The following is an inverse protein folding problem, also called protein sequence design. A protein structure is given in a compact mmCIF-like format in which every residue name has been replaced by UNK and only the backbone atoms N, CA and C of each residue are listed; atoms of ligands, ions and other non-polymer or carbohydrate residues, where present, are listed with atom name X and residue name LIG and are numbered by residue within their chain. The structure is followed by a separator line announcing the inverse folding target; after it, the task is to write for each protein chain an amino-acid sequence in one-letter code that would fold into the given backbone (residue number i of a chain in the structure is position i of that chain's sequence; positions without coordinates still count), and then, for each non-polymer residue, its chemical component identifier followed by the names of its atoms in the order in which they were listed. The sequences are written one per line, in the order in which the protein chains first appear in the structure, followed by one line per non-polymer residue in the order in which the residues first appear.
data_IF_996801113848
#
_entry.id   IF_996801113848
#
_cell.length_a   1.000
_cell.length_b   1.000
_cell.length_c   1.000
_cell.angle_alpha   90.00
_cell.angle_beta   90.00
_cell.angle_gamma   90.00
#
_symmetry.space_group_name_H-M   'P 1'
#
loop_
_entity.id
_entity.type
_entity.pdbx_description
1 polymer ?
#
# COMPACT_ATOMS: atom_id res chain seq x y z
N UNK A 1 38.28 40.20 15.89
CA UNK A 1 37.93 39.03 16.03
C UNK A 1 36.59 38.82 16.94
N UNK A 2 35.78 38.32 15.95
CA UNK A 2 35.22 37.11 15.36
C UNK A 2 35.02 35.94 16.33
N UNK A 3 33.69 35.44 16.44
CA UNK A 3 32.77 34.70 15.39
C UNK A 3 31.74 33.74 15.72
N UNK A 4 30.56 33.90 15.19
CA UNK A 4 29.65 34.77 14.56
C UNK A 4 28.29 34.06 14.87
N UNK A 5 26.90 34.70 14.43
CA UNK A 5 25.67 33.97 14.32
C UNK A 5 25.43 32.53 13.45
N UNK A 6 25.29 32.02 14.02
CA UNK A 6 24.10 30.72 13.40
C UNK A 6 23.06 29.89 14.36
N UNK A 7 22.01 29.94 13.92
CA UNK A 7 20.69 29.65 13.52
C UNK A 7 20.91 27.80 13.82
N UNK A 8 20.15 27.32 14.45
CA UNK A 8 19.34 26.04 14.33
C UNK A 8 19.25 25.35 13.03
N UNK A 9 19.36 23.40 13.76
CA UNK A 9 19.27 22.80 12.87
C UNK A 9 18.20 21.67 13.71
N UNK A 10 16.94 21.27 13.14
CA UNK A 10 16.50 20.63 13.99
C UNK A 10 16.63 19.02 13.16
N UNK A 11 17.23 18.23 13.27
CA UNK A 11 17.43 17.28 12.56
C UNK A 11 15.99 16.00 12.61
N UNK A 12 15.39 16.55 12.19
CA UNK A 12 14.06 15.73 11.24
C UNK A 12 14.68 14.65 10.42
N UNK A 13 14.33 13.15 10.72
CA UNK A 13 15.03 12.00 9.76
C UNK A 13 13.78 12.46 8.36
N UNK A 14 14.81 13.01 7.26
CA UNK A 14 13.91 13.32 6.39
C UNK A 14 13.48 11.98 5.58
N UNK A 15 12.43 11.94 5.75
CA UNK A 15 11.58 10.20 4.83
C UNK A 15 11.86 10.80 3.01
N UNK A 16 12.74 10.74 2.56
CA UNK A 16 13.03 11.04 1.30
C UNK A 16 12.16 9.62 0.55
N UNK A 17 10.88 10.59 -0.10
CA UNK A 17 10.03 9.44 -0.78
C UNK A 17 10.26 9.61 -2.12
N UNK A 18 11.37 10.80 -2.91
CA UNK A 18 11.32 10.87 -4.46
C UNK A 18 11.82 9.72 -4.95
N UNK A 19 11.48 8.64 -4.65
CA UNK A 19 11.77 8.20 -6.19
C UNK A 19 10.83 6.26 -5.63
N UNK A 20 9.26 6.37 -5.79
CA UNK A 20 8.35 5.28 -6.31
C UNK A 20 8.60 4.69 -7.39
N UNK A 21 9.88 3.80 -7.05
CA UNK A 21 10.38 2.61 -7.88
C UNK A 21 9.08 1.62 -8.38
N UNK A 22 8.23 2.44 -9.73
CA UNK A 22 7.27 1.94 -10.52
C UNK A 22 6.26 1.11 -10.16
N UNK A 23 5.29 1.00 -9.88
CA UNK A 23 3.92 0.51 -10.02
C UNK A 23 3.78 0.43 -12.01
N UNK A 24 4.21 -0.59 -12.35
CA UNK A 24 4.40 -0.99 -13.34
C UNK A 24 2.85 -0.97 -13.88
N UNK A 25 2.14 -1.49 -12.93
CA UNK A 25 0.66 -1.67 -13.79
C UNK A 25 -0.28 -0.58 -13.29
N UNK A 26 0.40 0.23 -13.35
CA UNK A 26 -0.39 1.48 -12.71
C UNK A 26 -1.90 1.85 -12.99
N UNK A 27 -2.23 1.61 -14.32
CA UNK A 27 -3.40 1.58 -15.37
C UNK A 27 -4.24 0.46 -14.87
N UNK A 28 -3.86 -0.67 -14.33
CA UNK A 28 -5.07 -2.19 -14.12
C UNK A 28 -5.03 -1.90 -12.75
N UNK A 29 -4.16 -0.83 -11.49
CA UNK A 29 -4.53 -1.06 -10.23
C UNK A 29 -5.75 -0.16 -10.30
N UNK A 30 -5.85 1.34 -11.16
CA UNK A 30 -6.55 2.18 -11.27
C UNK A 30 -7.56 1.77 -11.70
N UNK A 31 -7.80 0.67 -12.80
CA UNK A 31 -9.16 0.05 -13.51
C UNK A 31 -9.68 -1.10 -12.26
N UNK A 32 -8.97 -1.55 -11.39
CA UNK A 32 -9.14 -2.55 -10.16
C UNK A 32 -9.90 -1.75 -9.10
N UNK A 33 -9.16 -0.70 -9.08
CA UNK A 33 -9.94 0.48 -7.95
C UNK A 33 -11.20 1.01 -8.33
N UNK A 34 -11.20 1.94 -9.54
CA UNK A 34 -12.80 2.18 -10.45
C UNK A 34 -13.73 0.84 -10.17
N UNK A 35 -13.42 -0.25 -10.04
CA UNK A 35 -14.50 -1.39 -9.67
C UNK A 35 -14.85 -1.44 -8.43
N UNK A 36 -14.29 -1.60 -7.83
CA UNK A 36 -14.16 -1.65 -5.63
C UNK A 36 -14.53 -0.49 -5.67
N UNK A 37 -14.75 0.64 -6.07
CA UNK A 37 -15.83 2.36 -6.27
C UNK A 37 -17.23 2.09 -6.33
N UNK A 38 -16.79 1.23 -7.55
CA UNK A 38 -18.42 0.85 -8.03
C UNK A 38 -19.34 -0.48 -7.33
N UNK A 39 -18.48 -1.35 -6.73
CA UNK A 39 -18.83 -2.14 -5.55
C UNK A 39 -19.40 -1.39 -3.82
N UNK A 40 -18.62 -0.24 -3.78
CA UNK A 40 -18.86 -0.09 -2.55
C UNK A 40 -20.52 1.05 -2.90
N UNK A 41 -20.19 1.53 -4.07
CA UNK A 41 -22.27 2.37 -4.19
C UNK A 41 -22.97 1.67 -4.46
N UNK A 42 -22.42 -0.19 -4.59
CA UNK A 42 -23.86 -1.34 -4.57
C UNK A 42 -24.09 -1.55 -3.37
N UNK A 43 -23.23 -1.61 -2.44
CA UNK A 43 -23.24 -1.55 -1.17
C UNK A 43 -24.35 -0.73 -0.46
N UNK A 44 -24.05 0.25 -1.30
CA UNK A 44 -24.86 1.80 -0.25
C UNK A 44 -25.98 1.48 -0.96
N UNK A 45 -26.73 1.82 -2.38
CA UNK A 45 -27.99 0.78 -2.56
C UNK A 45 -28.71 -0.14 -2.02
N UNK A 46 -27.82 -1.55 -1.66
CA UNK A 46 -28.33 -2.58 -1.43
C UNK A 46 -29.09 -2.39 0.52
N UNK A 47 -28.15 -1.42 0.86
CA UNK A 47 -28.37 -0.80 2.25
C UNK A 47 -29.92 0.23 2.10
N UNK A 48 -29.96 1.22 0.95
CA UNK A 48 -30.74 1.70 0.70
C UNK A 48 -32.06 0.91 0.57
N UNK A 49 -32.08 0.29 -0.12
CA UNK A 49 -33.13 -0.82 -0.69
C UNK A 49 -33.83 -2.12 0.45
N UNK A 50 -33.08 -1.72 1.46
CA UNK A 50 -33.14 -2.52 2.76
C UNK A 50 -33.39 -4.35 2.17
N UNK A 51 -32.11 -4.74 1.33
CA UNK A 51 -31.95 -6.23 0.73
C UNK A 51 -31.67 -6.48 1.82
N UNK A 52 -31.52 -7.65 1.53
CA UNK A 52 -31.49 -9.25 2.48
C UNK A 52 -29.98 -9.45 3.03
N UNK A 53 -29.61 -9.05 3.92
CA UNK A 53 -28.66 -9.68 4.60
C UNK A 53 -27.59 -10.16 4.65
N UNK A 54 -27.98 -11.28 3.81
CA UNK A 54 -26.91 -12.31 3.51
C UNK A 54 -26.09 -12.16 2.46
N UNK A 55 -27.29 -11.24 1.51
CA UNK A 55 -26.68 -10.97 -0.31
C UNK A 55 -25.96 -9.43 0.10
N UNK A 56 -25.76 -8.76 0.90
CA UNK A 56 -25.07 -7.48 1.56
C UNK A 56 -23.63 -8.44 1.99
N UNK A 57 -23.38 -9.22 3.32
CA UNK A 57 -22.92 -9.47 3.10
C UNK A 57 -21.72 -10.59 2.55
N UNK A 58 -22.41 -10.89 1.34
CA UNK A 58 -21.99 -11.54 -0.01
C UNK A 58 -20.79 -10.58 -0.61
N UNK A 59 -21.77 -9.64 -0.65
CA UNK A 59 -20.99 -8.18 -1.59
C UNK A 59 -20.07 -8.14 -0.77
N UNK A 60 -19.86 -7.62 0.74
CA UNK A 60 -19.26 -7.36 1.06
C UNK A 60 -17.81 -8.00 1.22
N UNK A 61 -18.42 -9.43 1.25
CA UNK A 61 -16.93 -10.29 1.10
C UNK A 61 -16.37 -10.53 -0.71
N UNK A 62 -17.26 -10.05 -1.42
CA UNK A 62 -16.45 -10.05 -2.65
C UNK A 62 -15.67 -8.44 -3.00
N UNK A 63 -15.85 -7.38 -1.97
CA UNK A 63 -15.59 -6.29 -2.02
C UNK A 63 -13.91 -6.44 -1.62
N UNK A 64 -13.98 -7.16 -0.26
CA UNK A 64 -13.10 -7.38 0.60
C UNK A 64 -12.13 -8.05 -0.12
N UNK A 65 -12.44 -9.29 -0.86
CA UNK A 65 -11.13 -10.35 -1.81
C UNK A 65 -10.88 -9.04 -3.05
N UNK A 66 -11.48 -8.24 -3.84
CA UNK A 66 -10.73 -7.53 -4.71
C UNK A 66 -10.05 -5.97 -3.96
N UNK A 67 -10.40 -5.96 -3.01
CA UNK A 67 -9.19 -4.91 -2.27
C UNK A 67 -8.00 -6.45 -1.95
N UNK A 68 -8.08 -6.89 -1.16
CA UNK A 68 -7.02 -8.27 -1.08
C UNK A 68 -6.21 -8.05 -2.41
N UNK A 69 -6.68 -8.34 -3.55
CA UNK A 69 -6.23 -8.43 -4.96
C UNK A 69 -5.12 -7.54 -5.23
N UNK A 70 -5.56 -6.29 -4.88
CA UNK A 70 -5.23 -5.14 -5.22
C UNK A 70 -4.10 -5.43 -4.44
N UNK A 71 -3.97 -5.27 -2.85
CA UNK A 71 -2.80 -5.33 -2.29
C UNK A 71 -1.43 -6.44 -2.37
N UNK A 72 -2.31 -7.34 -2.72
CA UNK A 72 -1.40 -8.36 -3.10
C UNK A 72 -0.60 -7.91 -4.69
N UNK A 73 -0.84 -7.24 -5.41
CA UNK A 73 0.01 -7.21 -6.23
C UNK A 73 0.71 -6.06 -6.36
N UNK A 74 0.10 -4.82 -5.58
CA UNK A 74 0.95 -3.85 -5.14
C UNK A 74 2.70 -4.51 -4.30
N UNK A 75 2.33 -5.66 -3.46
CA UNK A 75 3.07 -5.76 -2.59
C UNK A 75 4.17 -6.97 -3.75
N UNK A 76 3.84 -7.73 -4.74
CA UNK A 76 3.95 -8.59 -5.71
C UNK A 76 5.50 -7.11 -6.60
N UNK A 77 4.92 -5.84 -6.93
CA UNK A 77 5.63 -5.10 -7.48
C UNK A 77 6.83 -4.76 -6.51
N UNK A 78 6.12 -4.28 -5.23
CA UNK A 78 7.34 -3.99 -4.38
C UNK A 78 8.59 -5.12 -4.05
N UNK A 79 8.05 -6.46 -3.83
CA UNK A 79 9.20 -7.51 -3.53
C UNK A 79 10.07 -7.41 -4.87
N UNK A 80 9.27 -7.44 -6.09
CA UNK A 80 9.77 -7.51 -7.13
C UNK A 80 11.05 -6.58 -7.35
N UNK A 81 10.86 -5.37 -7.84
CA UNK A 81 11.77 -4.38 -7.89
C UNK A 81 12.66 -3.79 -6.18
N UNK A 82 12.05 -3.54 -5.50
CA UNK A 82 12.74 -2.65 -4.09
C UNK A 82 13.39 -4.30 -3.26
N UNK A 83 13.30 -5.48 -2.89
CA UNK A 83 13.47 -6.46 -2.47
C UNK A 83 14.68 -6.63 -2.72
N UNK A 84 14.28 -7.04 -3.93
CA UNK A 84 15.39 -8.03 -5.18
C UNK A 84 16.29 -6.94 -5.62
N UNK A 85 16.32 -5.79 -5.51
CA UNK A 85 17.54 -5.04 -6.04
C UNK A 85 18.48 -4.28 -4.51
N UNK A 86 17.44 -4.48 -3.25
CA UNK A 86 17.91 -4.55 -2.28
C UNK A 86 19.01 -5.73 -1.62
N UNK A 87 18.55 -6.89 -1.73
CA UNK A 87 19.30 -8.19 -1.75
C UNK A 87 20.56 -8.42 -2.83
N UNK A 88 20.45 -7.77 -3.53
CA UNK A 88 21.47 -7.45 -4.57
C UNK A 88 22.97 -6.69 -4.37
N UNK A 89 22.43 -5.66 -3.65
CA UNK A 89 23.40 -4.77 -2.73
C UNK A 89 23.79 -5.07 -1.21
N UNK A 90 23.39 -5.94 -0.68
CA UNK A 90 23.00 -6.39 0.90
C UNK A 90 23.31 -5.39 1.95
N UNK A 91 24.23 -5.75 2.87
CA UNK A 91 24.22 -5.13 4.36
C UNK A 91 22.54 -4.59 4.71
N UNK A 92 22.82 -3.87 5.95
CA UNK A 92 21.90 -3.37 6.67
C UNK A 92 20.30 -2.59 5.88
N UNK A 93 21.24 -2.13 4.64
CA UNK A 93 20.14 -1.66 4.25
C UNK A 93 18.94 -2.90 3.61
N UNK A 94 19.57 -3.65 3.26
CA UNK A 94 18.62 -4.82 2.51
C UNK A 94 17.97 -5.88 3.68
N UNK A 95 18.15 -5.69 4.79
CA UNK A 95 17.53 -6.10 5.77
C UNK A 95 16.40 -5.60 6.32
N UNK A 96 16.40 -4.24 6.43
CA UNK A 96 15.72 -2.97 6.90
C UNK A 96 14.39 -3.16 5.56
N UNK A 97 14.98 -3.10 4.22
CA UNK A 97 13.63 -3.53 3.33
C UNK A 97 13.21 -4.43 3.51
N UNK A 98 13.66 -5.93 3.47
CA UNK A 98 12.60 -6.94 3.76
C UNK A 98 11.89 -6.79 5.22
N UNK A 99 12.44 -6.40 6.41
CA UNK A 99 11.71 -6.25 7.06
C UNK A 99 10.31 -5.37 6.89
N UNK A 100 10.36 -4.05 6.35
CA UNK A 100 9.70 -3.69 5.84
C UNK A 100 8.55 -4.25 5.20
N UNK A 101 8.87 -4.83 3.92
CA UNK A 101 7.53 -5.36 3.02
C UNK A 101 7.37 -6.70 4.03
N UNK A 102 8.05 -7.24 5.08
CA UNK A 102 7.90 -8.56 6.10
C UNK A 102 6.33 -7.94 6.43
N UNK A 103 6.63 -6.66 7.44
CA UNK A 103 5.54 -5.82 8.36
C UNK A 103 4.23 -5.98 7.46
N UNK A 104 4.47 -5.12 6.20
CA UNK A 104 3.14 -5.34 5.19
C UNK A 104 2.55 -6.13 4.87
N UNK A 105 3.15 -7.36 4.87
CA UNK A 105 2.52 -8.57 4.44
C UNK A 105 1.92 -9.19 5.87
N UNK A 106 2.57 -8.97 7.20
CA UNK A 106 1.87 -9.45 8.31
C UNK A 106 0.46 -8.25 8.92
N UNK A 107 0.90 -7.11 8.00
CA UNK A 107 -0.35 -6.38 7.79
C UNK A 107 -1.82 -6.72 7.34
N UNK A 108 -1.62 -7.46 6.11
CA UNK A 108 -2.82 -7.37 5.30
C UNK A 108 -3.16 -9.41 5.61
N UNK A 109 -2.43 -10.15 6.28
CA UNK A 109 -2.73 -11.28 6.75
C UNK A 109 -3.41 -11.20 7.77
N UNK A 110 -3.57 -10.21 8.50
CA UNK A 110 -4.15 -10.23 10.04
C UNK A 110 -5.60 -9.16 10.12
N UNK A 111 -6.15 -9.29 8.17
CA UNK A 111 -7.33 -7.79 8.38
C UNK A 111 -8.18 -9.05 7.22
#
# INVERSE_FOLDING_TARGET
MTEDDTTTAETAPCHDHAAHGYITAKDDYLKRLRRIEGQSRGLQRMVEEEQYCIDILTQVSAMTKALQAVAMGLLEDHISHCVVDAAVRGGPEAEAKIKEATDAIARLVRS
#
